data_IF_234781552785
#
_entry.id   IF_234781552785
#
_cell.length_a   1.000
_cell.length_b   1.000
_cell.length_c   1.000
_cell.angle_alpha   90.00
_cell.angle_beta   90.00
_cell.angle_gamma   90.00
#
_symmetry.space_group_name_H-M   'P 1'
#
loop_
_entity.id
_entity.type
_entity.pdbx_description
1 polymer ?
#
# COMPACT_ATOMS: atom_id res chain seq x y z
N UNK A 1 -0.81 19.58 -9.80
CA UNK A 1 0.18 20.63 -9.19
C UNK A 1 0.31 21.98 -10.15
N UNK A 2 -0.38 23.13 -9.50
CA UNK A 2 -0.34 24.45 -10.15
C UNK A 2 1.03 25.08 -9.74
N UNK A 3 2.08 25.60 -10.75
CA UNK A 3 3.33 25.82 -9.82
C UNK A 3 3.45 27.67 -10.93
N UNK A 4 3.63 28.83 -9.60
CA UNK A 4 4.21 29.47 -9.77
C UNK A 4 5.64 30.00 -9.83
N UNK A 5 6.22 30.17 -10.81
CA UNK A 5 7.32 30.16 -11.75
C UNK A 5 8.45 32.08 -12.32
N UNK A 6 9.44 31.94 -12.24
CA UNK A 6 10.14 32.87 -12.48
C UNK A 6 11.72 32.55 -13.06
N UNK A 7 11.63 32.16 -14.35
CA UNK A 7 12.75 31.21 -14.94
C UNK A 7 12.90 29.89 -14.41
N UNK A 8 14.27 29.90 -13.64
CA UNK A 8 14.25 28.52 -13.33
C UNK A 8 13.84 28.50 -11.75
N UNK A 9 13.32 29.71 -11.25
CA UNK A 9 12.77 29.48 -9.54
C UNK A 9 11.84 29.49 -9.16
N UNK A 10 11.34 28.49 -8.59
CA UNK A 10 9.75 28.36 -8.44
C UNK A 10 9.54 28.94 -6.96
N UNK A 11 8.36 30.22 -7.45
CA UNK A 11 7.68 31.02 -6.51
C UNK A 11 6.62 30.41 -5.44
N UNK A 12 5.72 29.79 -5.90
CA UNK A 12 4.94 29.06 -5.75
C UNK A 12 4.57 27.62 -6.10
N UNK A 13 4.20 26.77 -4.65
CA UNK A 13 3.93 25.39 -5.71
C UNK A 13 2.29 25.05 -4.68
N UNK A 14 0.91 24.90 -5.27
CA UNK A 14 -0.09 24.37 -4.81
C UNK A 14 -0.76 22.91 -5.80
N UNK A 15 -0.35 22.28 -4.42
CA UNK A 15 -0.41 20.71 -4.91
C UNK A 15 -2.44 20.91 -4.82
N UNK A 16 -2.66 20.79 -6.33
CA UNK A 16 -4.40 19.63 -6.27
C UNK A 16 -4.41 18.19 -5.83
N UNK A 17 -4.59 18.36 -5.04
CA UNK A 17 -5.47 16.78 -4.68
C UNK A 17 -7.08 16.38 -5.19
N UNK A 18 -7.28 14.83 -4.63
CA UNK A 18 -8.54 14.67 -5.32
C UNK A 18 -8.72 14.30 -6.31
N UNK A 19 -8.31 14.27 -7.66
CA UNK A 19 -8.55 13.14 -8.70
C UNK A 19 -8.42 11.82 -8.35
N UNK A 20 -8.08 11.24 -7.51
CA UNK A 20 -8.35 9.75 -6.74
C UNK A 20 -9.04 9.75 -6.00
N UNK A 21 -10.24 10.80 -5.49
CA UNK A 21 -11.13 10.88 -4.69
C UNK A 21 -11.86 9.63 -5.13
N UNK A 22 -12.17 8.95 -4.27
CA UNK A 22 -13.51 7.98 -4.57
C UNK A 22 -14.43 7.34 -3.33
N UNK A 23 -14.18 8.41 -2.41
CA UNK A 23 -15.69 8.41 -1.13
C UNK A 23 -15.47 7.26 -0.49
N UNK A 24 -14.45 6.20 -0.59
CA UNK A 24 -14.33 4.99 0.24
C UNK A 24 -14.60 5.26 1.20
N UNK A 25 -14.52 6.41 2.43
CA UNK A 25 -14.84 6.16 3.76
C UNK A 25 -16.53 6.08 3.44
N UNK A 26 -17.35 6.54 2.39
CA UNK A 26 -18.51 6.81 2.29
C UNK A 26 -19.33 5.49 1.95
N UNK A 27 -18.14 4.65 1.12
CA UNK A 27 -18.72 3.60 0.71
C UNK A 27 -18.51 2.11 1.70
N UNK A 28 -18.22 2.48 2.96
CA UNK A 28 -17.67 2.18 4.12
C UNK A 28 -18.88 1.61 4.65
N UNK A 29 -19.85 2.86 4.97
CA UNK A 29 -20.59 3.39 5.80
C UNK A 29 -22.01 2.00 5.51
N UNK A 30 -21.66 2.10 4.16
CA UNK A 30 -23.28 0.51 3.66
C UNK A 30 -22.60 -0.62 3.21
N UNK A 31 -21.54 -0.98 4.22
CA UNK A 31 -20.83 -2.33 4.12
C UNK A 31 -20.85 -2.83 5.26
N UNK A 32 -20.53 -4.73 5.28
CA UNK A 32 -20.14 -5.17 6.44
C UNK A 32 -18.46 -5.02 6.69
N UNK A 33 -18.20 -5.44 8.12
CA UNK A 33 -17.22 -5.01 8.26
C UNK A 33 -15.93 -6.04 7.35
N UNK A 34 -16.79 -7.28 6.92
CA UNK A 34 -15.72 -8.00 5.87
C UNK A 34 -15.83 -7.48 4.90
N UNK A 35 -16.59 -7.15 4.62
CA UNK A 35 -16.66 -6.88 2.91
C UNK A 35 -15.75 -5.27 2.78
N UNK A 36 -15.39 -4.65 4.25
CA UNK A 36 -14.66 -3.31 4.04
C UNK A 36 -12.95 -3.77 3.75
N UNK A 37 -12.68 -4.77 4.38
CA UNK A 37 -11.25 -5.46 4.06
C UNK A 37 -10.41 -5.36 2.57
N UNK A 38 -11.59 -5.73 1.73
CA UNK A 38 -11.75 -5.37 0.11
C UNK A 38 -11.26 -3.66 -0.43
N UNK A 39 -11.95 -2.80 0.54
CA UNK A 39 -12.05 -1.43 0.05
C UNK A 39 -10.58 -0.88 0.93
N UNK A 40 -9.92 -1.41 1.64
CA UNK A 40 -9.00 -1.00 2.43
C UNK A 40 -7.52 -1.19 1.80
N UNK A 41 -7.40 -2.17 1.30
CA UNK A 41 -6.54 -3.04 0.25
C UNK A 41 -5.96 -1.82 -0.90
N UNK A 42 -7.12 -1.03 -1.38
CA UNK A 42 -7.16 -0.21 -2.64
C UNK A 42 -6.88 1.05 -2.18
N UNK A 43 -6.24 1.66 -0.33
CA UNK A 43 -6.02 2.55 0.07
C UNK A 43 -4.52 3.16 -0.23
N UNK A 44 -3.84 2.00 -0.09
CA UNK A 44 -2.22 2.02 -0.87
C UNK A 44 -2.33 0.90 -1.88
N UNK A 45 -2.28 0.59 -2.69
CA UNK A 45 -2.08 -0.51 -3.51
C UNK A 45 -0.61 -1.35 -3.35
N UNK A 46 0.45 -0.41 -3.20
CA UNK A 46 1.44 -1.00 -2.84
C UNK A 46 1.62 -1.54 -1.15
N UNK A 47 0.98 -1.11 -0.48
CA UNK A 47 1.34 -2.05 0.73
C UNK A 47 -0.17 -2.45 1.53
N UNK A 48 -0.68 -3.07 0.56
CA UNK A 48 -2.36 -3.21 0.31
C UNK A 48 -2.08 -4.12 1.79
N UNK A 49 -1.76 -5.56 2.40
CA UNK A 49 -1.89 -6.51 3.20
C UNK A 49 -1.38 -5.35 4.43
N UNK A 50 -0.73 -4.61 4.64
CA UNK A 50 -0.68 -4.07 6.16
C UNK A 50 -1.51 -2.84 6.44
N UNK A 51 -2.52 -2.05 4.75
CA UNK A 51 -4.02 -1.24 5.42
C UNK A 51 -4.89 -2.47 6.09
N UNK A 52 -4.99 -3.42 5.19
CA UNK A 52 -5.35 -4.18 6.11
C UNK A 52 -5.45 -5.26 7.42
N UNK A 53 -4.08 -5.15 7.68
CA UNK A 53 -3.95 -5.20 9.04
C UNK A 53 -4.00 -4.57 9.99
N UNK A 54 -3.83 -2.98 9.99
CA UNK A 54 -4.42 -2.12 10.71
C UNK A 54 -6.09 -1.64 11.02
N UNK A 55 -6.69 -2.03 9.64
CA UNK A 55 -8.00 -2.41 9.67
C UNK A 55 -8.43 -3.21 10.76
N UNK A 56 -8.12 -4.83 10.46
CA UNK A 56 -8.05 -5.98 11.29
C UNK A 56 -8.05 -5.51 12.45
N UNK A 57 -6.75 -5.10 12.86
CA UNK A 57 -6.31 -4.57 14.39
C UNK A 57 -7.32 -3.47 14.94
N UNK A 58 -7.92 -2.71 14.49
CA UNK A 58 -9.10 -1.77 14.84
C UNK A 58 -10.13 -2.73 15.15
N UNK A 59 -10.35 -3.32 14.24
CA UNK A 59 -11.71 -4.49 14.66
C UNK A 59 -11.78 -5.14 15.79
N UNK A 60 -10.67 -5.78 15.70
CA UNK A 60 -10.13 -7.17 16.82
C UNK A 60 -10.27 -6.24 17.96
N UNK A 61 -9.87 -4.89 18.25
CA UNK A 61 -9.64 -4.05 19.25
C UNK A 61 -11.00 -3.72 19.69
N UNK A 62 -11.98 -3.38 19.15
CA UNK A 62 -13.75 -3.35 19.23
C UNK A 62 -14.39 -4.16 19.99
N UNK A 63 -13.62 -5.55 19.07
CA UNK A 63 -14.67 -6.74 19.69
C UNK A 63 -13.92 -7.43 20.79
N UNK A 64 -12.69 -6.93 20.91
CA UNK A 64 -12.06 -7.50 22.21
C UNK A 64 -11.63 -9.33 22.47
N UNK A 65 -11.32 -9.12 20.98
CA UNK A 65 -10.94 -11.04 20.87
C UNK A 65 -9.48 -11.11 20.48
N UNK A 66 -9.18 -12.01 21.53
CA UNK A 66 -7.21 -12.23 21.28
C UNK A 66 -7.41 -13.23 19.74
N UNK A 67 -6.38 -12.84 19.20
CA UNK A 67 -5.77 -13.36 17.82
C UNK A 67 -4.70 -14.88 18.30
N UNK A 68 -5.15 -15.45 17.55
CA UNK A 68 -4.08 -17.15 18.01
C UNK A 68 -2.63 -16.37 17.54
N UNK A 69 -1.65 -17.05 18.49
CA UNK A 69 -0.26 -16.61 18.60
C UNK A 69 0.06 -16.98 17.01
N UNK A 70 0.14 -18.01 16.32
CA UNK A 70 0.18 -18.44 14.60
C UNK A 70 -0.01 -17.41 14.02
N UNK A 71 -1.52 -16.63 14.42
CA UNK A 71 -1.95 -15.29 13.16
C UNK A 71 -1.08 -14.27 13.59
N UNK A 72 -0.59 -13.54 14.71
CA UNK A 72 -0.01 -12.83 15.31
C UNK A 72 1.62 -13.25 14.30
N UNK A 73 2.10 -13.97 14.38
CA UNK A 73 3.57 -14.36 13.56
C UNK A 73 3.66 -14.28 11.89
N UNK A 74 2.13 -14.73 11.38
CA UNK A 74 2.05 -14.53 9.92
C UNK A 74 1.93 -12.91 9.94
N UNK A 75 1.04 -12.30 10.44
CA UNK A 75 0.53 -11.00 10.46
C UNK A 75 2.48 -10.21 10.17
N UNK A 76 3.24 -10.39 10.93
CA UNK A 76 4.22 -9.29 11.39
C UNK A 76 4.80 -9.94 10.22
N UNK A 77 5.28 -11.76 9.72
CA UNK A 77 6.07 -12.50 8.79
C UNK A 77 5.62 -11.60 7.43
N UNK A 78 4.25 -11.12 7.08
CA UNK A 78 3.85 -10.73 6.07
C UNK A 78 3.90 -9.04 5.78
N UNK A 79 4.00 -8.46 6.60
CA UNK A 79 4.19 -7.13 6.96
C UNK A 79 5.28 -6.40 6.97
N UNK A 80 6.58 -7.42 7.57
CA UNK A 80 8.16 -7.45 7.20
C UNK A 80 7.99 -7.37 5.60
N UNK A 81 7.49 -8.11 4.92
CA UNK A 81 8.27 -8.46 3.71
C UNK A 81 7.70 -7.21 2.73
N UNK A 82 6.16 -6.96 3.00
CA UNK A 82 5.51 -6.24 2.45
C UNK A 82 6.36 -4.59 2.45
N UNK A 83 6.63 -4.30 3.58
CA UNK A 83 7.35 -2.76 4.06
C UNK A 83 8.83 -3.24 2.87
N UNK A 84 9.48 -4.55 3.05
CA UNK A 84 10.60 -4.58 2.09
C UNK A 84 10.31 -4.15 0.29
N UNK A 85 9.31 -4.81 0.15
CA UNK A 85 8.97 -4.72 -1.69
C UNK A 85 8.32 -3.12 -1.61
N UNK A 86 7.23 -2.34 -0.81
CA UNK A 86 6.69 -0.84 -0.75
C UNK A 86 8.53 -0.39 -1.05
N UNK A 87 9.48 -0.31 -0.24
CA UNK A 87 10.61 0.21 -0.28
C UNK A 87 11.12 0.27 -1.35
N UNK A 88 11.59 -1.17 -1.84
CA UNK A 88 11.99 -1.03 -2.96
C UNK A 88 11.09 -0.37 -4.49
N UNK A 89 10.56 -0.93 -4.57
CA UNK A 89 8.98 -0.05 -5.28
C UNK A 89 9.59 1.75 -5.31
N UNK A 90 9.17 2.06 -4.12
CA UNK A 90 9.36 3.69 -3.80
C UNK A 90 11.19 3.86 -4.53
N UNK A 91 11.83 3.12 -3.91
CA UNK A 91 13.27 3.83 -4.46
C UNK A 91 13.24 3.46 -5.97
N UNK A 92 13.04 2.56 -6.00
CA UNK A 92 13.25 2.16 -8.45
C UNK A 92 11.96 3.42 -8.79
N UNK A 93 11.07 3.54 -8.20
CA UNK A 93 10.96 4.89 -8.74
C UNK A 93 11.35 6.11 -9.18
N UNK A 94 11.72 6.69 -7.67
CA UNK A 94 12.58 7.76 -7.58
C UNK A 94 13.50 7.95 -8.70
N UNK A 95 14.56 6.62 -8.07
CA UNK A 95 15.56 6.92 -9.08
C UNK A 95 15.63 7.15 -10.73
N UNK A 96 13.96 6.32 -10.51
CA UNK A 96 13.69 6.83 -12.00
C UNK A 96 13.28 8.17 -12.90
N UNK A 97 12.56 9.08 -11.49
CA UNK A 97 12.57 10.25 -11.80
C UNK A 97 13.21 10.91 -11.76
N UNK A 98 15.16 10.62 -11.21
CA UNK A 98 15.79 11.11 -11.27
C UNK A 98 16.76 11.27 -12.62
N UNK A 99 16.36 10.11 -13.59
CA UNK A 99 16.89 9.89 -14.89
C UNK A 99 17.43 8.69 -15.26
N UNK A 100 17.92 7.36 -13.83
CA UNK A 100 18.70 6.01 -14.13
C UNK A 100 17.95 5.27 -14.95
N UNK A 101 16.94 5.53 -15.94
CA UNK A 101 16.98 4.82 -17.45
C UNK A 101 16.49 3.23 -17.47
N UNK A 102 15.72 3.39 -16.48
CA UNK A 102 14.85 1.92 -16.26
C UNK A 102 15.60 1.18 -15.26
N UNK A 103 16.56 1.25 -15.26
CA UNK A 103 17.68 0.02 -14.73
C UNK A 103 17.57 -0.53 -12.80
N UNK A 104 17.02 0.99 -12.53
CA UNK A 104 17.16 0.50 -10.90
C UNK A 104 15.31 0.10 -10.52
N UNK A 105 14.62 0.40 -11.29
CA UNK A 105 13.25 0.17 -11.67
C UNK A 105 13.11 -1.68 -11.89
N UNK A 106 13.82 -1.81 -13.12
CA UNK A 106 14.12 -3.32 -12.91
C UNK A 106 14.48 -3.92 -12.04
N UNK A 107 15.59 -3.89 -11.12
CA UNK A 107 16.09 -4.12 -10.28
C UNK A 107 15.00 -4.64 -9.12
N UNK A 108 14.24 -3.51 -8.84
CA UNK A 108 13.42 -3.19 -7.62
C UNK A 108 12.26 -4.00 -7.89
N UNK A 109 11.46 -4.14 -8.99
CA UNK A 109 10.43 -5.43 -9.57
C UNK A 109 10.89 -6.65 -9.38
N UNK A 110 10.40 -7.36 -8.41
CA UNK A 110 10.21 -8.47 -8.44
C UNK A 110 10.73 -9.18 -9.98
N UNK A 111 11.69 -9.73 -10.88
CA UNK A 111 11.46 -10.38 -11.73
C UNK A 111 10.15 -11.08 -12.11
N UNK A 112 9.85 -11.81 -13.23
CA UNK A 112 8.73 -12.44 -13.78
C UNK A 112 8.75 -13.93 -12.94
N UNK A 113 9.84 -14.50 -12.69
CA UNK A 113 10.38 -15.84 -12.04
C UNK A 113 9.87 -15.83 -10.68
N UNK A 114 8.46 -16.39 -10.14
CA UNK A 114 8.18 -17.25 -9.07
C UNK A 114 7.96 -16.31 -8.10
N UNK A 115 8.02 -15.26 -7.58
CA UNK A 115 8.50 -14.25 -5.68
C UNK A 115 7.01 -13.79 -5.49
N UNK A 116 6.62 -13.08 -6.99
CA UNK A 116 5.14 -12.63 -6.98
C UNK A 116 4.15 -13.79 -6.50
N UNK A 117 4.12 -14.91 -6.81
CA UNK A 117 3.05 -16.17 -6.56
C UNK A 117 2.99 -16.24 -5.00
N UNK A 118 4.10 -16.31 -4.41
CA UNK A 118 3.71 -16.16 -3.25
C UNK A 118 3.12 -14.67 -2.22
N UNK A 119 3.08 -14.11 -2.57
CA UNK A 119 2.46 -12.54 -2.32
C UNK A 119 1.12 -12.60 -2.86
N UNK A 120 0.70 -13.01 -3.92
CA UNK A 120 -0.63 -12.99 -4.19
C UNK A 120 -0.99 -14.57 -3.37
N UNK A 121 -1.02 -15.68 -3.31
CA UNK A 121 -1.06 -16.75 -2.51
C UNK A 121 -1.71 -16.19 -1.15
N UNK A 122 -0.71 -15.14 -0.52
CA UNK A 122 -1.32 -14.75 0.80
C UNK A 122 -2.15 -14.10 0.93
N UNK A 123 -2.69 -13.23 0.21
CA UNK A 123 -3.57 -12.36 -0.04
C UNK A 123 -5.34 -12.93 0.22
N UNK A 124 -5.23 -14.22 -0.57
CA UNK A 124 -6.46 -14.94 -0.54
C UNK A 124 -6.56 -16.12 0.51
N UNK A 125 -5.50 -16.41 1.31
CA UNK A 125 -5.60 -17.58 2.37
C UNK A 125 -5.38 -16.80 3.63
N UNK A 126 -5.09 -16.16 4.08
CA UNK A 126 -5.23 -15.17 5.32
C UNK A 126 -5.76 -14.15 5.92
N UNK A 127 -6.91 -14.34 5.41
CA UNK A 127 -8.03 -13.64 5.53
C UNK A 127 -9.65 -14.16 5.80
#
# INVERSE_FOLDING_TARGET
MRVTFDGEEILEVEPIFGYLHRGTEKLAEERNYTQIVTLTDRLDYVSSMINNQAYCLAVEELLGVEVPQRAKYLRTLTAELQRVASHLMGIGFFLQDLGTLGTPLMYGFPGPGKRYLTFLRCSVVLV
#
